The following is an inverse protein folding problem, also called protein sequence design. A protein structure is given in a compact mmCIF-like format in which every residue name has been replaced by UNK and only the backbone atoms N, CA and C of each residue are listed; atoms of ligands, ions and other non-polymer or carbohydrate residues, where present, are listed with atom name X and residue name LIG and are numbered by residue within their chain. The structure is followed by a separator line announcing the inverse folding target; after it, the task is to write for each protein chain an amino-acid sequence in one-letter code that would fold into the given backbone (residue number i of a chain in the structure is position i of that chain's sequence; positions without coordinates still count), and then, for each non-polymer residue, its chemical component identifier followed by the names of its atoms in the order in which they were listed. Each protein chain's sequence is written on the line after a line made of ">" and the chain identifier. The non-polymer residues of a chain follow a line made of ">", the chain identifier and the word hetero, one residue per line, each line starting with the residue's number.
data_IF_837418542469
#
_entry.id   IF_837418542469
#
_cell.length_a   1.000
_cell.length_b   1.000
_cell.length_c   1.000
_cell.angle_alpha   90.00
_cell.angle_beta   90.00
_cell.angle_gamma   90.00
#
_symmetry.space_group_name_H-M   'P 1'
#
loop_
_entity.id
_entity.type
_entity.pdbx_description
1 polymer ?
#
# COMPACT_ATOMS: atom_id res chain seq x y z
N UNK A 1 50.25 -18.74 -21.77
CA UNK A 1 49.65 -17.77 -20.93
C UNK A 1 49.47 -16.26 -20.37
N UNK A 2 48.80 -15.79 -21.53
CA UNK A 2 48.68 -14.11 -21.42
C UNK A 2 48.21 -13.32 -20.30
N UNK A 3 48.51 -12.91 -19.65
CA UNK A 3 47.80 -12.34 -18.54
C UNK A 3 47.20 -11.04 -18.95
N UNK A 4 45.57 -11.49 -19.49
CA UNK A 4 44.41 -10.44 -19.84
C UNK A 4 44.79 -9.27 -18.64
N UNK A 5 45.65 -8.30 -18.99
CA UNK A 5 45.28 -7.08 -18.12
C UNK A 5 44.35 -6.28 -18.32
N UNK A 6 43.31 -6.20 -17.70
CA UNK A 6 41.92 -5.51 -17.87
C UNK A 6 42.70 -3.78 -17.84
N UNK A 7 42.75 -3.46 -19.23
CA UNK A 7 42.97 -1.98 -19.46
C UNK A 7 41.66 -0.99 -19.43
N UNK A 8 41.96 -0.56 -17.97
CA UNK A 8 41.11 0.45 -18.30
C UNK A 8 40.91 1.70 -18.83
N UNK A 9 40.64 1.56 -20.29
CA UNK A 9 40.22 2.46 -21.10
C UNK A 9 39.30 3.08 -20.70
N UNK A 10 39.79 4.64 -20.35
CA UNK A 10 38.54 5.81 -20.19
C UNK A 10 37.19 6.05 -20.27
N UNK A 11 37.00 5.05 -21.58
CA UNK A 11 35.33 4.80 -22.18
C UNK A 11 34.72 3.69 -21.57
N UNK A 12 35.61 2.66 -20.93
CA UNK A 12 34.83 1.44 -20.53
C UNK A 12 33.92 2.13 -19.00
N UNK A 13 35.41 2.85 -18.01
CA UNK A 13 34.59 3.04 -16.97
C UNK A 13 33.92 3.60 -16.76
N UNK A 14 33.10 5.05 -17.97
CA UNK A 14 32.06 5.86 -18.27
C UNK A 14 30.71 4.74 -18.38
N UNK A 15 31.07 3.82 -18.77
CA UNK A 15 29.85 3.12 -19.52
C UNK A 15 29.73 1.66 -18.25
N UNK A 16 30.10 1.56 -17.16
CA UNK A 16 30.04 0.78 -15.79
C UNK A 16 29.42 1.92 -15.46
N UNK A 17 29.45 3.50 -15.02
CA UNK A 17 28.98 4.31 -14.52
C UNK A 17 27.33 4.51 -14.66
N UNK A 18 27.71 4.44 -16.24
CA UNK A 18 25.62 4.13 -17.05
C UNK A 18 25.38 3.30 -16.98
N UNK A 19 25.80 1.59 -16.57
CA UNK A 19 25.21 0.44 -16.25
C UNK A 19 24.68 0.70 -14.90
N UNK A 20 25.51 1.07 -14.10
CA UNK A 20 25.27 1.47 -12.69
C UNK A 20 24.26 2.37 -11.87
N UNK A 21 24.06 3.42 -13.02
CA UNK A 21 22.96 4.37 -12.52
C UNK A 21 21.32 3.66 -12.94
N UNK A 22 21.71 3.24 -14.18
CA UNK A 22 20.41 2.27 -14.50
C UNK A 22 19.76 0.68 -13.52
N UNK A 23 21.00 0.60 -13.22
CA UNK A 23 20.33 -0.46 -11.93
C UNK A 23 20.11 0.32 -10.73
N UNK A 24 20.53 1.23 -10.89
CA UNK A 24 20.45 1.72 -9.21
C UNK A 24 18.43 2.33 -9.63
N UNK A 25 18.39 2.64 -10.57
CA UNK A 25 16.77 2.82 -11.15
C UNK A 25 15.97 2.00 -11.43
N UNK A 26 16.17 1.14 -11.49
CA UNK A 26 15.97 -0.22 -11.87
C UNK A 26 15.34 -1.25 -10.35
N UNK A 27 16.46 -0.88 -9.62
CA UNK A 27 16.14 -1.72 -7.98
C UNK A 27 15.55 -0.48 -7.58
N UNK A 28 15.31 0.56 -7.62
CA UNK A 28 14.26 2.06 -7.17
C UNK A 28 12.67 1.36 -7.46
N UNK A 29 12.62 1.11 -8.91
CA UNK A 29 10.84 0.51 -8.83
C UNK A 29 10.79 -0.54 -8.61
N UNK A 30 11.91 -1.72 -8.22
CA UNK A 30 11.52 -2.80 -7.96
C UNK A 30 11.13 -2.97 -6.43
N UNK A 31 11.69 -1.51 -5.54
CA UNK A 31 11.71 -1.39 -4.46
C UNK A 31 9.98 -0.66 -3.84
N UNK A 32 9.82 0.18 -4.86
CA UNK A 32 8.70 1.05 -4.68
C UNK A 32 7.15 -0.44 -5.03
N UNK A 33 7.37 -1.35 -6.46
CA UNK A 33 6.97 -2.20 -6.15
C UNK A 33 6.40 -3.20 -5.45
N UNK A 34 7.61 -3.61 -4.80
CA UNK A 34 7.36 -4.94 -3.44
C UNK A 34 6.91 -3.82 -2.61
N UNK A 35 7.32 -2.99 -1.92
CA UNK A 35 6.66 -1.81 -0.76
C UNK A 35 4.94 -1.86 -1.44
N UNK A 36 4.64 -1.86 -1.92
CA UNK A 36 3.47 -1.31 -2.58
C UNK A 36 2.55 -3.39 -2.38
N UNK A 37 3.67 -4.64 -3.33
CA UNK A 37 2.96 -5.11 -3.36
C UNK A 37 2.26 -6.19 -1.30
N UNK A 38 3.80 -5.99 -0.43
CA UNK A 38 3.82 -5.77 1.04
C UNK A 38 2.74 -5.08 1.53
N UNK A 39 2.43 -4.05 1.20
CA UNK A 39 1.52 -3.11 1.88
C UNK A 39 0.13 -4.15 1.49
N UNK A 40 -0.15 -3.94 0.17
CA UNK A 40 -1.47 -4.84 -0.08
C UNK A 40 -1.95 -6.25 0.48
N UNK A 41 -0.81 -6.99 0.52
CA UNK A 41 -0.96 -8.30 0.73
C UNK A 41 -0.83 -8.22 2.51
N UNK A 42 -0.66 -7.50 3.28
CA UNK A 42 -0.57 -7.44 4.59
C UNK A 42 -2.34 -7.24 4.95
N UNK A 43 -2.33 -5.97 4.37
CA UNK A 43 -4.12 -5.30 4.54
C UNK A 43 -4.87 -6.15 4.30
N UNK A 44 -4.66 -6.83 3.20
CA UNK A 44 -5.49 -7.86 2.45
C UNK A 44 -5.22 -8.88 3.56
N UNK A 45 -4.92 -9.62 4.47
CA UNK A 45 -4.90 -10.51 5.61
C UNK A 45 -5.56 -9.87 6.68
N UNK A 46 -4.90 -9.32 7.27
CA UNK A 46 -5.77 -8.40 7.90
C UNK A 46 -7.46 -8.23 7.74
N UNK A 47 -7.65 -7.68 6.63
CA UNK A 47 -9.61 -8.01 6.23
C UNK A 47 -9.97 -9.54 6.08
N UNK A 48 -9.39 -10.17 5.76
CA UNK A 48 -9.74 -11.41 6.13
C UNK A 48 -9.79 -11.88 7.44
N UNK A 49 -8.87 -11.79 8.19
CA UNK A 49 -9.00 -11.84 9.59
C UNK A 49 -9.95 -11.52 10.24
N UNK A 50 -10.46 -10.18 10.10
CA UNK A 50 -11.45 -9.36 10.21
C UNK A 50 -12.71 -10.19 9.69
N UNK A 51 -12.67 -10.69 9.05
CA UNK A 51 -14.21 -11.13 8.29
C UNK A 51 -14.34 -12.76 8.67
N UNK A 52 -12.96 -13.53 9.04
CA UNK A 52 -13.20 -14.61 9.72
C UNK A 52 -13.80 -14.36 11.06
N UNK A 53 -13.25 -13.37 11.88
CA UNK A 53 -13.66 -13.23 13.39
C UNK A 53 -15.24 -12.53 13.30
N UNK A 54 -15.44 -12.01 12.20
CA UNK A 54 -17.38 -11.22 12.07
C UNK A 54 -18.08 -12.47 12.07
N UNK A 55 -16.97 -13.58 11.05
CA UNK A 55 -17.92 -14.93 10.62
C UNK A 55 -18.38 -15.52 11.72
N UNK A 56 -17.50 -15.98 12.40
CA UNK A 56 -17.07 -16.69 14.15
C UNK A 56 -18.61 -15.58 15.26
N UNK A 57 -18.50 -14.88 15.04
CA UNK A 57 -19.02 -14.10 16.08
C UNK A 57 -20.52 -13.92 15.71
N UNK A 58 -20.93 -13.92 14.43
CA UNK A 58 -22.22 -13.67 13.48
C UNK A 58 -23.02 -15.21 14.12
N UNK A 59 -22.30 -16.65 13.68
CA UNK A 59 -23.05 -17.69 14.13
C UNK A 59 -22.71 -18.30 15.58
N UNK A 60 -21.59 -17.54 16.68
CA UNK A 60 -22.27 -18.04 17.74
C UNK A 60 -23.52 -17.03 18.34
N UNK A 61 -24.02 -15.68 17.90
CA UNK A 61 -25.21 -14.80 18.36
C UNK A 61 -26.74 -15.48 17.11
N UNK A 62 -26.25 -16.43 15.68
CA UNK A 62 -27.02 -17.02 15.40
C UNK A 62 -27.51 -17.97 16.05
N UNK A 63 -26.37 -19.14 16.91
CA UNK A 63 -26.72 -19.80 17.57
C UNK A 63 -27.63 -19.54 19.42
N UNK A 64 -27.17 -18.40 19.97
CA UNK A 64 -27.58 -18.17 20.78
C UNK A 64 -29.18 -17.39 20.61
N UNK A 65 -29.47 -16.84 19.48
CA UNK A 65 -30.93 -16.60 18.82
C UNK A 65 -31.49 -17.74 18.74
N UNK A 66 -31.36 -18.89 18.36
CA UNK A 66 -32.21 -20.15 18.03
C UNK A 66 -32.41 -20.64 19.47
N UNK A 67 -31.49 -20.28 20.66
CA UNK A 67 -31.70 -21.13 21.65
C UNK A 67 -32.34 -20.51 22.62
N UNK A 68 -32.47 -18.95 22.38
CA UNK A 68 -33.80 -18.12 23.09
C UNK A 68 -34.82 -18.08 22.31
N UNK A 69 -35.25 -18.00 20.86
CA UNK A 69 -36.22 -18.57 20.73
C UNK A 69 -36.80 -19.92 21.08
N UNK A 70 -36.24 -21.22 20.90
CA UNK A 70 -36.78 -22.29 20.71
C UNK A 70 -37.14 -22.53 22.07
N UNK A 71 -36.07 -22.53 23.13
CA UNK A 71 -35.84 -22.96 24.91
C UNK A 71 -36.85 -21.96 25.85
N UNK A 72 -36.37 -20.83 25.24
CA UNK A 72 -37.43 -19.54 26.23
C UNK A 72 -38.72 -19.14 25.52
N UNK A 73 -38.63 -18.77 24.58
CA UNK A 73 -40.03 -18.11 23.97
C UNK A 73 -41.07 -19.54 23.77
N UNK A 74 -40.90 -20.56 23.34
CA UNK A 74 -41.64 -21.72 23.03
C UNK A 74 -42.17 -22.08 24.86
N UNK A 75 -41.21 -22.18 25.86
CA UNK A 75 -41.58 -22.97 26.41
C UNK A 75 -41.89 -21.91 27.96
N UNK A 76 -42.25 -20.93 27.74
CA UNK A 76 -42.86 -19.60 28.66
C UNK A 76 -43.82 -19.94 29.09
N UNK A 77 -45.02 -20.75 28.35
CA UNK A 77 -46.17 -21.24 29.00
C UNK A 77 -46.41 -21.85 30.84
N UNK A 78 -45.95 -22.35 31.28
CA UNK A 78 -45.90 -23.37 32.37
C UNK A 78 -45.23 -22.95 33.69
N UNK A 79 -44.61 -22.12 33.77
CA UNK A 79 -43.68 -21.60 35.25
C UNK A 79 -44.28 -20.67 35.98
N UNK A 80 -45.25 -20.47 36.74
CA UNK A 80 -45.85 -19.56 37.93
C UNK A 80 -44.49 -19.01 38.63
N UNK A 81 -43.63 -17.92 38.42
CA UNK A 81 -42.27 -16.89 39.19
C UNK A 81 -43.11 -16.13 39.77
N UNK A 82 -42.72 -16.34 41.50
CA UNK A 82 -43.46 -15.24 41.98
C UNK A 82 -43.20 -13.88 41.90
N UNK A 83 -44.12 -12.86 41.71
CA UNK A 83 -43.45 -11.36 42.89
C UNK A 83 -42.96 -10.53 41.71
N UNK A 84 -43.14 -10.74 40.14
CA UNK A 84 -42.43 -10.36 39.39
C UNK A 84 -42.45 -8.72 39.29
N UNK A 85 -41.31 -7.43 39.92
CA UNK A 85 -41.16 -6.34 40.47
C UNK A 85 -41.51 -5.53 38.94
N UNK A 86 -42.27 -4.69 38.67
CA UNK A 86 -42.15 -4.15 37.43
C UNK A 86 -42.07 -2.16 38.06
N UNK A 87 -41.21 -1.76 37.10
CA UNK A 87 -41.19 -0.19 37.71
C UNK A 87 -41.87 0.57 36.23
N UNK A 88 -42.70 1.09 36.22
CA UNK A 88 -43.38 1.78 35.11
C UNK A 88 -42.27 3.35 35.03
N UNK A 89 -41.52 3.21 33.54
CA UNK A 89 -41.08 4.62 33.52
C UNK A 89 -41.87 5.88 32.92
N UNK A 90 -42.54 5.36 31.85
CA UNK A 90 -43.42 5.78 30.84
C UNK A 90 -44.30 5.18 30.32
N UNK A 91 -45.36 5.82 30.07
CA UNK A 91 -46.55 5.07 29.35
C UNK A 91 -45.69 4.11 28.40
N UNK A 92 -46.27 2.93 28.34
CA UNK A 92 -45.78 1.97 27.17
C UNK A 92 -44.56 1.55 27.07
N UNK A 93 -43.75 2.31 28.75
CA UNK A 93 -42.10 2.00 28.83
C UNK A 93 -42.31 1.03 30.21
N UNK A 94 -42.22 -0.14 30.50
CA UNK A 94 -41.74 -1.22 32.07
C UNK A 94 -40.63 -1.28 31.76
N UNK A 95 -39.92 -1.18 32.91
CA UNK A 95 -38.61 -1.53 33.75
C UNK A 95 -38.53 -2.48 34.25
N UNK A 96 -38.49 -3.82 34.26
CA UNK A 96 -38.29 -5.33 34.99
C UNK A 96 -36.97 -5.41 36.26
N UNK A 97 -37.60 -5.14 37.13
CA UNK A 97 -36.71 -5.10 38.57
C UNK A 97 -36.10 -6.41 38.31
N UNK A 98 -34.56 -7.07 38.57
CA UNK A 98 -34.28 -7.98 38.76
C UNK A 98 -32.99 -7.79 39.87
N UNK A 99 -33.02 -9.00 40.43
CA UNK A 99 -31.89 -9.10 41.53
C UNK A 99 -30.77 -8.80 41.19
N UNK A 100 -29.96 -9.30 39.80
CA UNK A 100 -28.84 -9.38 39.29
C UNK A 100 -29.01 -8.24 38.16
N UNK A 101 -28.28 -7.14 38.08
CA UNK A 101 -27.89 -6.24 37.59
C UNK A 101 -26.91 -6.13 36.36
N UNK A 102 -26.69 -7.46 35.82
CA UNK A 102 -25.16 -7.29 34.70
C UNK A 102 -25.89 -6.66 33.38
N UNK A 103 -27.03 -6.99 33.22
CA UNK A 103 -28.23 -6.72 31.74
C UNK A 103 -29.57 -6.08 32.78
N UNK A 104 -29.66 -5.14 31.59
CA UNK A 104 -31.28 -4.57 32.09
C UNK A 104 -32.20 -4.97 30.84
N UNK A 105 -33.59 -5.12 31.60
CA UNK A 105 -34.28 -5.41 30.36
C UNK A 105 -35.57 -4.29 30.34
N UNK A 106 -35.99 -3.61 29.22
CA UNK A 106 -36.98 -3.06 29.06
C UNK A 106 -38.20 -3.69 27.93
N UNK A 107 -39.43 -3.44 28.47
CA UNK A 107 -40.62 -3.60 27.64
C UNK A 107 -41.35 -2.50 27.08
N UNK A 108 -41.69 -2.76 25.66
CA UNK A 108 -42.18 -1.62 24.89
C UNK A 108 -43.56 -1.88 24.28
N UNK A 109 -44.67 -1.20 25.12
CA UNK A 109 -45.37 -1.47 24.60
C UNK A 109 -46.86 -2.42 25.60
N UNK A 110 -47.88 -2.64 25.34
CA UNK A 110 -48.99 -3.40 26.44
C UNK A 110 -48.33 -4.75 26.24
N UNK A 111 -48.20 -5.49 27.52
CA UNK A 111 -47.29 -6.53 27.63
C UNK A 111 -48.55 -7.67 28.81
N UNK A 112 -48.33 -8.88 28.65
CA UNK A 112 -49.32 -9.58 29.48
C UNK A 112 -48.10 -10.27 30.73
N UNK A 113 -48.35 -10.82 31.59
CA UNK A 113 -47.56 -11.62 32.32
C UNK A 113 -46.74 -12.54 32.01
N UNK A 114 -47.39 -13.57 30.94
CA UNK A 114 -46.21 -14.26 30.44
C UNK A 114 -45.35 -13.67 29.65
N UNK A 115 -45.23 -12.32 28.76
CA UNK A 115 -44.32 -11.44 28.79
C UNK A 115 -43.18 -11.24 29.38
N UNK A 116 -44.18 -10.70 30.57
CA UNK A 116 -42.35 -10.32 31.79
C UNK A 116 -41.99 -11.67 32.37
N UNK A 117 -42.57 -12.56 32.30
CA UNK A 117 -41.91 -13.96 32.63
C UNK A 117 -40.28 -14.08 31.58
N UNK A 118 -41.13 -13.75 30.65
CA UNK A 118 -40.40 -14.23 29.29
C UNK A 118 -39.06 -13.78 28.93
N UNK A 119 -39.46 -12.60 29.40
CA UNK A 119 -38.47 -10.98 29.46
C UNK A 119 -37.53 -11.22 31.03
N UNK A 120 -37.85 -11.89 31.82
CA UNK A 120 -36.80 -12.23 32.79
C UNK A 120 -35.90 -13.67 32.15
N UNK A 121 -36.65 -14.63 32.04
CA UNK A 121 -35.94 -15.57 31.17
C UNK A 121 -34.84 -15.66 30.32
N UNK A 122 -35.07 -14.61 29.43
CA UNK A 122 -34.20 -14.17 28.55
C UNK A 122 -32.96 -13.38 28.94
N UNK A 123 -33.47 -12.37 29.76
CA UNK A 123 -32.13 -11.55 31.04
C UNK A 123 -31.43 -12.34 31.37
N UNK A 124 -32.23 -13.34 32.52
CA UNK A 124 -31.08 -14.35 33.30
C UNK A 124 -30.08 -15.42 32.18
N UNK A 125 -30.43 -15.89 31.15
CA UNK A 125 -29.63 -16.61 29.98
C UNK A 125 -28.94 -15.80 29.57
N UNK A 126 -29.37 -14.53 28.98
CA UNK A 126 -28.54 -13.11 28.58
C UNK A 126 -27.28 -13.05 29.59
N UNK A 127 -27.59 -12.95 30.71
CA UNK A 127 -26.65 -12.85 31.86
C UNK A 127 -25.73 -13.87 32.17
N UNK A 128 -26.31 -15.17 32.01
CA UNK A 128 -24.99 -16.30 32.03
C UNK A 128 -24.18 -16.49 31.06
N UNK A 129 -24.72 -16.32 29.70
CA UNK A 129 -24.02 -15.83 28.58
C UNK A 129 -22.78 -15.00 28.42
N UNK A 130 -23.37 -13.50 28.58
CA UNK A 130 -22.18 -12.90 27.80
C UNK A 130 -22.83 -11.62 29.49
N UNK A 131 -23.50 -11.59 30.49
CA UNK A 131 -23.10 -10.80 31.58
C UNK A 131 -21.83 -10.74 32.00
N UNK A 132 -20.66 -11.33 31.84
CA UNK A 132 -19.65 -11.07 31.66
C UNK A 132 -18.82 -10.09 30.50
N UNK A 133 -19.32 -10.13 29.35
CA UNK A 133 -18.83 -9.41 28.52
C UNK A 133 -18.17 -8.17 28.77
N UNK A 134 -17.01 -7.45 28.36
CA UNK A 134 -16.80 -6.03 28.59
C UNK A 134 -17.81 -5.62 27.45
N UNK A 135 -17.86 -6.01 26.63
CA UNK A 135 -18.67 -5.23 24.91
C UNK A 135 -19.74 -5.38 25.31
N UNK A 136 -20.57 -3.63 24.93
CA UNK A 136 -21.62 -3.35 25.19
C UNK A 136 -22.68 -3.94 23.99
N UNK A 137 -23.93 -4.74 24.55
CA UNK A 137 -24.62 -5.45 23.14
C UNK A 137 -25.94 -4.93 23.71
N UNK A 138 -26.60 -5.45 22.64
CA UNK A 138 -28.25 -5.01 22.74
C UNK A 138 -28.96 -5.71 22.04
N UNK A 139 -29.79 -6.19 22.59
CA UNK A 139 -31.00 -7.36 21.83
C UNK A 139 -32.18 -6.85 22.16
N UNK A 140 -33.03 -7.03 20.46
CA UNK A 140 -34.39 -6.77 20.74
C UNK A 140 -34.94 -8.02 20.52
N UNK A 141 -36.56 -8.12 21.03
CA UNK A 141 -37.21 -9.15 20.20
C UNK A 141 -38.31 -8.42 20.59
N UNK A 142 -39.01 -8.33 18.98
CA UNK A 142 -40.22 -7.82 18.75
C UNK A 142 -41.52 -9.51 18.40
N UNK A 143 -42.12 -9.39 19.68
CA UNK A 143 -42.81 -10.61 19.67
C UNK A 143 -44.58 -10.25 18.85
N UNK A 144 -44.45 -11.60 17.63
CA UNK A 144 -45.30 -11.62 16.86
C UNK A 144 -46.99 -11.93 17.75
N UNK A 145 -47.31 -12.33 18.99
CA UNK A 145 -48.20 -12.70 19.24
C UNK A 145 -48.91 -11.00 19.82
N UNK A 146 -48.92 -10.45 20.83
CA UNK A 146 -48.66 -8.88 20.77
C UNK A 146 -48.48 -7.74 20.87
N UNK A 147 -47.22 -7.76 19.69
CA UNK A 147 -46.16 -7.12 19.15
C UNK A 147 -45.49 -6.11 20.05
N UNK A 148 -45.73 -6.93 21.27
CA UNK A 148 -44.48 -6.39 22.98
C UNK A 148 -42.89 -6.48 21.63
N UNK A 149 -42.06 -5.37 21.81
CA UNK A 149 -40.97 -5.15 22.17
C UNK A 149 -40.00 -4.74 23.17
N UNK A 150 -39.14 -5.76 23.38
CA UNK A 150 -38.37 -6.26 24.74
C UNK A 150 -37.16 -5.64 24.48
N UNK A 151 -36.42 -5.16 24.94
CA UNK A 151 -34.82 -4.65 24.79
C UNK A 151 -34.24 -4.95 26.36
N UNK A 152 -33.26 -5.42 26.10
CA UNK A 152 -32.58 -6.33 26.87
C UNK A 152 -30.72 -6.19 26.92
N UNK A 153 -30.16 -5.02 27.19
CA UNK A 153 -28.78 -4.77 27.16
C UNK A 153 -27.83 -4.82 28.36
N UNK A 154 -26.66 -4.61 28.07
CA UNK A 154 -25.73 -4.34 29.24
C UNK A 154 -25.46 -2.94 29.35
N UNK A 155 -26.28 -2.08 28.72
CA UNK A 155 -25.82 -0.75 29.07
C UNK A 155 -27.15 -0.60 30.57
N UNK A 156 -26.66 0.81 31.10
CA UNK A 156 -27.66 0.76 31.85
C UNK A 156 -28.97 2.01 31.45
N UNK A 157 -29.73 1.25 30.92
CA UNK A 157 -30.81 1.81 30.33
C UNK A 157 -31.70 2.56 31.44
N UNK A 158 -31.65 2.21 32.40
CA UNK A 158 -32.41 3.04 33.66
C UNK A 158 -31.52 4.90 33.51
N UNK A 159 -30.49 4.75 33.80
CA UNK A 159 -29.73 5.65 34.05
C UNK A 159 -29.75 6.70 32.28
N UNK A 160 -29.65 5.97 30.96
CA UNK A 160 -29.68 6.39 30.34
C UNK A 160 -31.09 7.18 29.68
N UNK A 161 -32.68 6.66 30.38
CA UNK A 161 -33.17 6.68 30.06
C UNK A 161 -33.89 8.14 30.91
N UNK A 162 -33.80 8.61 31.94
CA UNK A 162 -33.40 9.63 32.60
C UNK A 162 -32.60 10.64 32.53
N UNK A 163 -31.31 10.36 31.63
CA UNK A 163 -30.13 11.46 32.15
C UNK A 163 -29.87 11.86 30.08
N UNK A 164 -30.28 11.15 29.39
CA UNK A 164 -30.54 11.47 27.85
C UNK A 164 -31.36 12.11 27.64
N UNK A 165 -31.29 13.27 26.84
CA UNK A 165 -32.63 13.66 26.58
C UNK A 165 -33.82 12.82 25.87
N UNK A 166 -34.61 12.42 26.42
CA UNK A 166 -35.93 11.50 26.19
C UNK A 166 -36.36 10.97 24.80
N UNK A 167 -36.34 11.88 23.87
CA UNK A 167 -36.05 11.99 22.19
C UNK A 167 -35.70 10.47 21.58
N UNK A 168 -33.75 10.73 22.01
CA UNK A 168 -33.17 9.88 21.26
C UNK A 168 -33.28 8.30 21.26
N UNK A 169 -33.20 7.77 22.72
CA UNK A 169 -33.41 5.94 23.15
C UNK A 169 -34.75 5.79 21.99
N UNK A 170 -35.80 6.91 22.66
CA UNK A 170 -37.50 6.61 22.33
C UNK A 170 -37.27 6.54 21.12
N UNK A 171 -36.29 7.42 20.05
CA UNK A 171 -36.66 7.20 18.57
C UNK A 171 -35.78 6.67 18.32
N UNK A 172 -34.92 5.68 18.81
CA UNK A 172 -33.90 4.98 18.04
C UNK A 172 -34.85 3.54 18.26
N UNK A 173 -35.71 3.35 19.77
CA UNK A 173 -36.58 1.91 19.80
C UNK A 173 -37.41 1.81 18.84
N UNK A 174 -37.98 2.93 18.85
CA UNK A 174 -39.35 2.98 17.82
C UNK A 174 -38.96 3.11 16.16
N UNK A 175 -37.56 3.65 15.54
CA UNK A 175 -36.58 3.25 14.70
C UNK A 175 -36.50 1.73 14.41
N UNK A 176 -35.92 1.11 15.38
CA UNK A 176 -35.76 -0.21 15.14
C UNK A 176 -37.16 -0.94 15.43
N UNK A 177 -38.35 -0.41 16.17
CA UNK A 177 -39.73 -1.68 16.13
C UNK A 177 -40.32 -1.06 14.61
N UNK A 178 -39.77 -0.72 14.01
CA UNK A 178 -40.42 -0.11 12.64
C UNK A 178 -39.58 -0.59 11.72
N UNK A 179 -38.44 -0.81 11.63
CA UNK A 179 -37.67 -2.15 10.32
C UNK A 179 -38.02 -3.34 10.93
N UNK A 180 -37.70 -3.80 12.86
CA UNK A 180 -38.18 -5.15 12.73
C UNK A 180 -39.84 -5.09 12.42
N UNK A 181 -40.78 -4.31 12.21
CA UNK A 181 -41.76 -5.13 11.65
C UNK A 181 -41.67 -4.89 10.14
N UNK A 182 -41.49 -4.26 9.94
CA UNK A 182 -41.19 -4.08 7.92
C UNK A 182 -40.41 -5.72 7.72
N UNK A 183 -39.98 -6.08 8.69
CA UNK A 183 -38.83 -7.55 8.20
C UNK A 183 -39.54 -8.74 9.02
N UNK A 184 -40.81 -8.60 9.22
CA UNK A 184 -41.60 -9.24 10.23
C UNK A 184 -42.74 -9.46 9.24
N UNK A 185 -43.03 -8.52 8.17
CA UNK A 185 -43.74 -8.61 6.95
C UNK A 185 -43.25 -9.48 5.76
N UNK A 186 -41.86 -9.42 5.55
CA UNK A 186 -40.95 -10.09 4.56
C UNK A 186 -41.08 -11.91 4.64
N UNK A 187 -41.83 -12.18 4.55
CA UNK A 187 -41.94 -13.50 5.18
C UNK A 187 -40.83 -14.80 4.39
N UNK A 188 -40.05 -14.04 3.23
CA UNK A 188 -39.27 -15.02 2.62
C UNK A 188 -37.57 -14.67 3.33
N UNK A 189 -37.49 -13.74 3.88
CA UNK A 189 -35.95 -13.10 4.30
C UNK A 189 -36.09 -13.47 5.62
N UNK A 190 -35.85 -15.20 6.31
CA UNK A 190 -35.22 -16.03 7.55
C UNK A 190 -34.56 -14.91 8.08
N UNK A 191 -32.82 -14.37 7.82
CA UNK A 191 -32.35 -13.51 8.33
C UNK A 191 -31.82 -12.38 7.33
N UNK A 192 -31.62 -11.68 7.98
CA UNK A 192 -30.95 -9.76 7.45
C UNK A 192 -29.85 -9.07 8.47
N UNK A 193 -29.32 -8.57 7.12
CA UNK A 193 -28.01 -7.81 8.44
C UNK A 193 -28.83 -6.49 8.05
N UNK A 194 -27.99 -5.47 8.93
CA UNK A 194 -28.12 -3.93 8.66
C UNK A 194 -26.54 -3.72 7.99
N UNK A 195 -26.57 -2.53 7.43
CA UNK A 195 -24.91 -1.63 6.87
C UNK A 195 -24.80 -1.38 8.90
N UNK A 196 -23.33 -1.77 8.25
CA UNK A 196 -22.47 -0.68 9.18
C UNK A 196 -22.67 0.65 9.86
N UNK A 197 -23.43 0.53 11.50
CA UNK A 197 -23.87 1.81 11.76
C UNK A 197 -23.13 2.11 13.43
N UNK A 198 -22.91 3.65 12.93
CA UNK A 198 -22.50 4.63 14.27
C UNK A 198 -23.72 5.00 15.63
N UNK A 199 -23.17 4.48 16.68
CA UNK A 199 -23.59 5.18 17.97
C UNK A 199 -23.35 5.56 18.10
N UNK A 200 -23.60 7.24 18.48
CA UNK A 200 -23.50 8.72 18.90
C UNK A 200 -22.77 8.38 20.27
N UNK A 201 -23.67 7.58 21.10
CA UNK A 201 -23.35 8.07 22.83
C UNK A 201 -22.20 6.74 22.81
N UNK A 202 -21.38 6.36 22.43
CA UNK A 202 -20.74 5.31 22.53
C UNK A 202 -19.63 4.69 21.65
N UNK A 203 -19.60 5.70 20.52
CA UNK A 203 -18.66 6.02 19.96
C UNK A 203 -18.29 4.18 19.31
N UNK A 204 -19.45 3.44 19.20
CA UNK A 204 -19.40 2.18 18.65
C UNK A 204 -19.74 2.01 17.31
N UNK A 205 -19.20 1.37 16.67
CA UNK A 205 -19.99 1.05 15.38
C UNK A 205 -20.40 -0.64 15.68
N UNK A 206 -21.41 -0.96 14.71
CA UNK A 206 -22.38 -2.13 15.63
C UNK A 206 -23.03 -2.27 14.00
N UNK A 207 -23.30 -3.66 13.74
CA UNK A 207 -24.26 -3.96 12.78
C UNK A 207 -25.63 -4.43 13.10
N UNK A 208 -26.80 -4.84 12.94
CA UNK A 208 -27.59 -5.64 13.43
C UNK A 208 -27.81 -6.83 12.72
N UNK A 209 -27.86 -7.78 13.29
CA UNK A 209 -27.91 -9.18 12.65
C UNK A 209 -29.27 -9.16 13.50
N UNK A 210 -30.80 -9.32 12.56
CA UNK A 210 -31.88 -9.98 12.26
C UNK A 210 -32.41 -11.08 12.09
N UNK A 211 -33.09 -11.59 12.76
CA UNK A 211 -33.74 -13.45 12.78
C UNK A 211 -35.17 -13.33 12.76
N UNK A 212 -36.08 -14.18 11.25
CA UNK A 212 -37.05 -13.93 11.79
C UNK A 212 -38.04 -15.51 12.16
N UNK A 213 -38.57 -15.29 12.95
CA UNK A 213 -39.43 -16.96 13.20
C UNK A 213 -40.96 -16.90 12.56
N UNK A 214 -41.11 -17.46 11.68
CA UNK A 214 -42.47 -17.90 11.14
C UNK A 214 -43.45 -18.87 12.19
N UNK A 215 -44.03 -18.07 12.97
CA UNK A 215 -45.25 -19.11 13.22
C UNK A 215 -46.59 -18.74 12.66
N UNK A 216 -47.16 -20.31 12.56
CA UNK A 216 -48.80 -20.11 11.88
C UNK A 216 -49.65 -19.25 12.65
N UNK A 217 -50.54 -18.20 12.44
CA UNK A 217 -51.78 -17.94 12.27
C UNK A 217 -51.12 -15.96 13.53
N UNK A 218 -49.95 -15.88 13.60
CA UNK A 218 -49.46 -14.77 14.33
C UNK A 218 -48.34 -13.90 13.09
N UNK A 219 -48.32 -12.33 13.65
CA UNK A 219 -47.09 -12.18 12.81
C UNK A 219 -45.80 -13.06 13.32
N UNK A 220 -45.03 -12.27 12.13
CA UNK A 220 -43.28 -12.87 12.49
C UNK A 220 -42.54 -12.50 13.78
N UNK A 221 -42.27 -13.48 14.88
CA UNK A 221 -41.39 -13.06 15.61
C UNK A 221 -39.75 -12.97 14.97
N UNK A 222 -39.69 -11.36 15.27
CA UNK A 222 -38.16 -11.31 15.37
C UNK A 222 -37.12 -10.92 16.22
N UNK A 223 -36.37 -11.08 16.25
CA UNK A 223 -34.83 -11.07 17.25
C UNK A 223 -33.93 -10.36 16.55
N UNK A 224 -33.24 -9.21 16.67
CA UNK A 224 -32.48 -8.59 16.41
C UNK A 224 -31.37 -8.43 17.61
N UNK A 225 -30.04 -8.32 17.15
CA UNK A 225 -28.77 -7.90 17.73
C UNK A 225 -27.90 -7.22 17.16
N UNK A 226 -27.84 -5.91 18.11
CA UNK A 226 -26.46 -4.78 17.67
C UNK A 226 -25.48 -5.54 18.31
N UNK A 227 -24.80 -5.54 17.41
CA UNK A 227 -23.27 -6.76 17.55
C UNK A 227 -22.16 -5.23 17.22
N UNK A 228 -21.28 -4.93 18.14
CA UNK A 228 -20.59 -4.09 17.87
C UNK A 228 -19.39 -4.87 17.16
N UNK A 229 -18.46 -3.73 16.06
CA UNK A 229 -17.03 -4.59 15.53
C UNK A 229 -15.85 -3.97 15.77
N UNK A 230 -15.91 -3.03 16.90
CA UNK A 230 -14.63 -2.32 17.60
C UNK A 230 -13.72 -2.64 18.25
N UNK A 231 -13.39 -4.00 18.40
CA UNK A 231 -12.64 -5.22 19.00
C UNK A 231 -12.19 -6.02 18.06
N UNK A 232 -13.03 -5.85 16.80
CA UNK A 232 -12.49 -7.07 15.44
C UNK A 232 -11.34 -6.42 14.98
N UNK A 233 -11.44 -4.83 14.70
CA UNK A 233 -10.38 -4.16 14.13
C UNK A 233 -8.99 -4.28 14.64
N UNK A 234 -8.06 -4.85 13.76
CA UNK A 234 -6.76 -4.41 14.14
C UNK A 234 -6.13 -3.01 14.19
N UNK A 235 -5.57 -2.97 15.69
CA UNK A 235 -4.83 -1.47 15.70
C UNK A 235 -4.06 -0.94 14.28
N UNK A 236 -4.78 -0.17 14.06
CA UNK A 236 -3.99 0.98 12.85
C UNK A 236 -4.82 0.56 11.07
N UNK A 237 -6.02 0.03 11.35
CA UNK A 237 -7.41 0.08 10.49
C UNK A 237 -8.04 1.59 11.04
N UNK A 238 -8.71 2.10 10.78
CA UNK A 238 -9.87 3.37 10.67
C UNK A 238 -10.93 2.36 10.67
N UNK A 239 -11.83 2.22 11.43
CA UNK A 239 -13.58 1.58 11.81
C UNK A 239 -14.21 2.42 10.49
N UNK A 240 -14.27 3.66 10.60
CA UNK A 240 -14.91 4.48 9.40
C UNK A 240 -14.52 4.06 8.29
N UNK A 241 -13.76 3.21 7.47
CA UNK A 241 -13.13 3.02 6.24
C UNK A 241 -13.77 1.78 6.24
N UNK A 242 -14.28 1.29 6.97
CA UNK A 242 -15.08 -0.65 7.20
C UNK A 242 -16.76 -0.41 6.48
N UNK A 243 -16.86 -0.92 5.39
CA UNK A 243 -18.64 -0.92 5.12
C UNK A 243 -19.22 -2.29 5.24
N UNK A 244 -20.03 -2.67 5.52
CA UNK A 244 -20.51 -4.54 5.01
C UNK A 244 -22.36 -4.05 4.21
N UNK A 245 -21.66 -4.55 2.60
CA UNK A 245 -22.62 -4.34 1.61
C UNK A 245 -23.30 -5.76 1.17
N UNK A 246 -24.28 -5.91 0.51
CA UNK A 246 -24.52 -7.12 0.24
C UNK A 246 -23.63 -7.34 -0.85
N UNK A 247 -23.85 -9.09 -0.96
CA UNK A 247 -22.15 -9.48 -2.11
C UNK A 247 -23.25 -9.61 -3.55
N UNK A 248 -22.54 -8.30 -4.40
CA UNK A 248 -23.43 -8.81 -6.18
C UNK A 248 -23.23 -9.96 -6.43
N UNK A 249 -22.63 -10.71 -6.34
CA UNK A 249 -22.04 -11.79 -6.99
C UNK A 249 -23.23 -13.26 -6.54
N UNK A 250 -23.97 -13.14 -5.17
CA UNK A 250 -24.52 -13.93 -4.51
C UNK A 250 -26.35 -13.61 -5.45
N UNK A 251 -26.54 -12.63 -6.66
CA UNK A 251 -27.53 -12.84 -7.53
C UNK A 251 -27.03 -13.78 -9.00
N UNK A 252 -25.73 -13.60 -9.01
CA UNK A 252 -25.75 -15.04 -10.18
C UNK A 252 -25.90 -16.12 -9.34
N UNK A 253 -26.58 -17.09 -9.51
CA UNK A 253 -26.72 -18.03 -8.85
C UNK A 253 -25.26 -19.55 -9.04
N UNK A 254 -24.23 -19.42 -8.67
CA UNK A 254 -23.22 -20.26 -8.68
C UNK A 254 -23.34 -21.20 -8.05
N UNK A 255 -23.36 -22.99 -8.61
CA UNK A 255 -22.90 -24.11 -8.05
C UNK A 255 -21.77 -24.16 -7.03
N UNK A 256 -22.11 -25.14 -5.97
CA UNK A 256 -21.74 -25.24 -4.94
C UNK A 256 -20.40 -25.72 -4.93
N UNK A 257 -19.45 -26.06 -5.92
CA UNK A 257 -17.92 -26.67 -6.08
C UNK A 257 -16.85 -26.07 -6.33
N UNK A 258 -16.71 -24.96 -5.44
CA UNK A 258 -15.50 -24.12 -5.24
C UNK A 258 -15.77 -23.79 -3.81
N UNK A 259 -14.61 -24.82 -3.10
CA UNK A 259 -13.97 -24.63 -1.43
C UNK A 259 -13.59 -23.61 -2.06
N UNK A 260 -13.80 -22.40 -0.34
CA UNK A 260 -13.26 -21.59 0.37
C UNK A 260 -11.97 -20.91 -0.82
N UNK A 261 -12.16 -20.33 -1.59
CA UNK A 261 -10.90 -19.39 -1.61
C UNK A 261 -11.55 -17.91 -1.73
N UNK A 262 -11.43 -17.68 -0.39
CA UNK A 262 -11.66 -16.29 0.31
C UNK A 262 -11.02 -14.73 -0.76
N UNK A 263 -12.12 -14.95 -1.25
CA UNK A 263 -12.54 -13.83 -2.53
C UNK A 263 -11.70 -12.64 -2.33
N UNK A 264 -10.73 -12.21 -2.59
CA UNK A 264 -10.36 -10.76 -2.06
C UNK A 264 -10.27 -9.99 -3.56
N UNK A 265 -11.39 -9.06 -3.15
CA UNK A 265 -11.58 -8.40 -4.45
C UNK A 265 -10.81 -6.79 -4.41
N UNK A 266 -9.48 -6.84 -5.06
CA UNK A 266 -9.17 -5.03 -4.44
C UNK A 266 -9.39 -4.65 -6.04
N UNK A 267 -10.20 -3.27 -5.56
CA UNK A 267 -10.63 -2.41 -6.95
C UNK A 267 -9.97 -1.23 -6.58
N UNK A 268 -9.94 -0.24 -7.92
CA UNK A 268 -9.04 0.44 -7.46
C UNK A 268 -9.95 2.12 -7.89
N UNK A 269 -10.79 2.39 -7.16
CA UNK A 269 -11.50 3.66 -7.48
C UNK A 269 -10.93 4.89 -7.54
N UNK A 270 -10.08 4.90 -8.79
CA UNK A 270 -9.15 6.42 -8.46
C UNK A 270 -7.98 6.58 -7.57
N UNK A 271 -8.42 7.59 -6.51
CA UNK A 271 -7.68 8.15 -5.21
C UNK A 271 -8.08 6.64 -3.86
N UNK A 272 -9.19 5.58 -4.12
CA UNK A 272 -9.46 5.19 -3.22
C UNK A 272 -9.38 3.58 -3.58
N UNK A 273 -8.67 2.96 -2.32
CA UNK A 273 -8.25 1.44 -2.68
C UNK A 273 -9.91 0.71 -2.08
N UNK A 274 -9.98 -0.28 -2.50
CA UNK A 274 -11.16 -0.89 -2.09
C UNK A 274 -10.99 -2.34 -2.19
N UNK A 275 -10.67 -2.96 -0.65
CA UNK A 275 -10.63 -4.19 -0.25
C UNK A 275 -11.89 -5.07 -0.31
N UNK A 276 -12.56 -5.73 -1.12
CA UNK A 276 -13.65 -6.52 -0.52
C UNK A 276 -13.35 -7.86 -0.42
N UNK A 277 -13.46 -8.44 0.78
CA UNK A 277 -13.91 -9.71 1.20
C UNK A 277 -15.04 -10.23 1.39
N UNK A 278 -15.27 -11.38 0.67
CA UNK A 278 -16.90 -11.85 1.25
C UNK A 278 -16.98 -12.56 2.74
N UNK A 279 -17.59 -12.78 3.51
CA UNK A 279 -18.27 -13.04 4.80
C UNK A 279 -18.86 -14.36 4.86
N UNK A 280 -18.13 -15.21 4.97
CA UNK A 280 -18.83 -16.66 4.56
C UNK A 280 -20.30 -16.43 5.05
N UNK A 281 -20.98 -17.06 4.62
CA UNK A 281 -22.94 -18.25 5.21
C UNK A 281 -23.54 -16.54 5.35
N UNK A 282 -23.40 -15.22 5.01
CA UNK A 282 -23.88 -14.06 5.28
C UNK A 282 -24.12 -13.61 4.09
N UNK A 283 -23.92 -13.67 3.14
CA UNK A 283 -24.22 -13.52 1.77
C UNK A 283 -23.95 -11.62 1.52
N UNK A 284 -22.97 -11.47 2.52
CA UNK A 284 -22.51 -9.87 3.03
C UNK A 284 -21.02 -10.03 2.38
N UNK A 285 -20.73 -8.86 2.05
CA UNK A 285 -18.62 -9.13 2.03
C UNK A 285 -18.43 -7.40 2.80
N UNK A 286 -17.11 -7.37 3.29
CA UNK A 286 -16.81 -6.37 4.31
C UNK A 286 -15.79 -6.03 2.93
N UNK A 287 -16.22 -4.42 3.44
CA UNK A 287 -15.58 -3.66 2.04
C UNK A 287 -14.63 -2.58 3.11
N UNK A 288 -13.54 -2.65 2.57
CA UNK A 288 -12.29 -1.66 3.63
C UNK A 288 -11.77 -0.57 2.42
N UNK A 289 -12.37 0.42 2.61
CA UNK A 289 -12.00 1.70 1.69
C UNK A 289 -11.00 2.57 2.18
N UNK A 290 -10.14 2.44 1.30
CA UNK A 290 -8.92 3.63 1.87
C UNK A 290 -8.19 4.53 1.25
N UNK A 291 -7.76 5.58 0.97
CA UNK A 291 -7.39 6.71 0.51
C UNK A 291 -5.72 5.88 0.01
N UNK A 292 -5.09 5.80 -1.32
CA UNK A 292 -3.98 5.81 -2.05
C UNK A 292 -2.73 6.43 -1.38
N UNK A 293 -3.04 7.51 -0.77
CA UNK A 293 -1.96 8.51 -0.07
C UNK A 293 -1.24 7.97 0.83
N UNK A 294 -2.45 7.09 2.09
CA UNK A 294 -2.23 6.59 2.85
C UNK A 294 -1.44 4.92 2.29
N UNK A 295 -1.71 4.27 1.97
CA UNK A 295 -0.92 2.87 0.62
C UNK A 295 0.65 3.94 0.70
N UNK A 296 0.43 4.58 0.34
CA UNK A 296 2.11 5.58 -0.48
C UNK A 296 3.03 5.76 0.75
N UNK A 297 1.80 6.53 1.70
CA UNK A 297 2.68 6.64 2.79
C UNK A 297 2.95 5.98 3.55
N UNK A 298 2.39 4.82 3.82
CA UNK A 298 2.83 3.73 4.81
C UNK A 298 4.11 3.12 4.35
N UNK A 299 3.65 2.44 2.92
CA UNK A 299 4.85 2.11 1.87
C UNK A 299 5.94 3.27 1.86
N UNK A 300 6.22 4.21 1.91
CA UNK A 300 7.46 5.04 1.65
C UNK A 300 7.89 4.95 2.67
N UNK A 301 7.51 5.12 3.94
CA UNK A 301 7.65 4.71 5.18
C UNK A 301 8.67 2.82 5.24
N UNK A 302 8.31 2.37 5.57
CA UNK A 302 8.74 1.61 5.54
C UNK A 302 9.55 0.70 4.31
N UNK A 303 10.06 1.28 2.97
CA UNK A 303 11.11 1.92 2.25
C UNK A 303 11.66 2.73 2.26
N UNK A 304 11.68 3.78 3.46
CA UNK A 304 12.46 4.91 3.31
C UNK A 304 13.88 4.90 3.86
N UNK A 305 14.57 3.87 4.52
CA UNK A 305 15.32 3.77 5.05
C UNK A 305 16.50 3.27 3.35
N UNK A 306 15.90 2.09 2.87
CA UNK A 306 16.77 1.58 1.71
C UNK A 306 16.74 2.00 0.83
N UNK A 307 15.51 3.15 0.30
CA UNK A 307 15.40 4.12 -0.68
C UNK A 307 16.49 5.44 -0.53
N UNK A 308 16.47 6.16 1.02
CA UNK A 308 17.99 6.93 0.76
C UNK A 308 19.02 6.39 0.94
N UNK A 309 19.30 5.02 1.19
CA UNK A 309 20.91 4.30 0.48
C UNK A 309 21.08 4.29 -0.67
N UNK A 310 20.17 4.22 -1.38
CA UNK A 310 19.82 3.71 -2.91
C UNK A 310 20.30 5.19 -3.47
N UNK A 311 19.00 6.05 -3.17
CA UNK A 311 19.59 7.56 -3.65
C UNK A 311 21.01 8.27 -2.85
N UNK A 312 21.78 7.65 -2.00
CA UNK A 312 23.01 7.98 -2.03
C UNK A 312 23.87 7.11 -2.20
N UNK A 313 23.75 6.12 -2.90
CA UNK A 313 24.34 5.64 -4.00
C UNK A 313 24.65 5.51 -5.75
N UNK A 314 23.21 6.29 -5.70
CA UNK A 314 22.96 7.06 -6.69
C UNK A 314 23.79 8.15 -7.42
N UNK A 315 23.75 9.34 -6.03
CA UNK A 315 24.56 10.41 -6.28
C UNK A 315 25.76 10.10 -6.63
N UNK A 316 26.20 9.01 -5.00
CA UNK A 316 27.68 9.12 -5.80
C UNK A 316 28.51 8.17 -7.48
N UNK A 317 27.16 7.65 -7.84
CA UNK A 317 27.47 6.88 -8.92
C UNK A 317 27.18 8.33 -10.27
N UNK A 318 26.37 9.19 -9.87
CA UNK A 318 26.59 10.30 -10.94
C UNK A 318 27.61 11.37 -10.34
N UNK A 319 28.41 11.31 -9.14
CA UNK A 319 29.26 12.28 -8.88
C UNK A 319 30.67 11.47 -9.75
N UNK A 320 31.27 10.03 -9.61
CA UNK A 320 31.77 9.34 -9.91
C UNK A 320 31.96 9.81 -11.42
N UNK A 321 30.44 9.73 -12.02
CA UNK A 321 30.28 9.87 -13.19
C UNK A 321 31.02 11.00 -14.15
N UNK A 322 30.56 12.18 -13.39
CA UNK A 322 30.96 13.59 -13.64
C UNK A 322 31.94 13.32 -13.21
N UNK A 323 32.79 13.38 -12.15
CA UNK A 323 34.21 13.78 -11.96
C UNK A 323 35.01 12.82 -12.90
N UNK A 324 34.77 11.57 -13.26
CA UNK A 324 35.89 10.71 -14.71
C UNK A 324 35.43 11.79 -15.98
N UNK A 325 34.24 12.09 -16.12
CA UNK A 325 34.07 12.97 -17.45
C UNK A 325 34.88 14.35 -17.19
N UNK A 326 34.73 15.16 -16.62
CA UNK A 326 34.94 16.58 -16.16
C UNK A 326 36.83 16.04 -16.09
N UNK A 327 37.60 14.73 -15.42
CA UNK A 327 39.00 14.54 -15.84
C UNK A 327 39.14 14.51 -17.41
N UNK A 328 38.09 14.10 -17.59
CA UNK A 328 38.47 13.73 -19.37
C UNK A 328 38.33 15.19 -19.93
N UNK A 329 37.91 15.77 -19.74
CA UNK A 329 37.60 17.51 -19.96
C UNK A 329 38.67 18.42 -19.48
N UNK A 330 39.28 18.23 -18.78
CA UNK A 330 40.33 19.33 -18.02
C UNK A 330 42.06 18.93 -18.16
N UNK A 331 42.26 17.92 -19.72
CA UNK A 331 43.55 18.72 -20.23
C UNK A 331 43.01 19.87 -21.04
N UNK A 332 43.15 20.70 -20.12
CA UNK A 332 43.08 22.72 -20.61
C UNK A 332 43.72 22.70 -21.89
N UNK A 333 43.22 23.34 -22.47
CA UNK A 333 43.22 24.17 -23.56
C UNK A 333 44.47 24.84 -23.38
N UNK A 334 45.60 24.39 -23.63
CA UNK A 334 46.81 25.43 -23.98
C UNK A 334 47.15 24.95 -24.85
N UNK A 335 47.18 26.21 -26.31
CA UNK A 335 47.39 25.76 -27.38
C UNK A 335 48.37 24.63 -27.80
N UNK A 336 48.15 23.84 -29.12
CA UNK A 336 48.96 22.99 -29.75
C UNK A 336 48.57 21.59 -29.52
N UNK A 337 48.18 20.68 -30.41
CA UNK A 337 47.55 19.74 -29.94
C UNK A 337 48.49 18.48 -29.81
N UNK A 338 48.45 18.06 -28.31
CA UNK A 338 48.82 17.00 -28.20
C UNK A 338 48.69 15.73 -28.71
N UNK A 339 49.59 14.85 -28.53
CA UNK A 339 49.74 13.42 -30.07
C UNK A 339 49.50 12.28 -29.09
N UNK A 340 48.48 12.01 -30.20
CA UNK A 340 48.19 10.07 -30.44
C UNK A 340 49.68 9.32 -30.02
N UNK A 341 49.64 8.64 -29.76
CA UNK A 341 51.16 7.46 -29.28
C UNK A 341 52.19 7.60 -30.50
N UNK A 342 51.56 7.30 -31.63
CA UNK A 342 52.37 8.04 -32.88
C UNK A 342 53.37 9.27 -32.69
N UNK A 343 53.28 10.32 -32.54
CA UNK A 343 53.86 11.71 -32.00
C UNK A 343 54.93 11.40 -30.93
N UNK A 344 54.91 10.43 -29.73
CA UNK A 344 55.99 9.87 -29.02
C UNK A 344 56.80 9.42 -30.11
N UNK A 345 56.80 8.35 -31.10
CA UNK A 345 57.49 7.69 -32.15
C UNK A 345 58.08 8.47 -32.85
N UNK A 346 57.33 9.38 -33.09
CA UNK A 346 57.72 10.76 -33.97
C UNK A 346 58.53 11.60 -33.81
N UNK A 347 58.16 11.99 -32.31
CA UNK A 347 59.61 12.13 -31.44
C UNK A 347 60.94 11.55 -30.92
N UNK A 348 60.26 10.57 -31.27
CA UNK A 348 61.72 9.59 -30.60
C UNK A 348 62.64 9.19 -32.27
N UNK A 349 61.76 8.66 -33.27
CA UNK A 349 62.71 8.95 -34.40
C UNK A 349 63.33 10.61 -34.75
N UNK A 350 62.75 11.40 -34.57
CA UNK A 350 63.19 12.64 -34.58
C UNK A 350 64.78 12.72 -33.74
N UNK A 351 64.68 12.72 -32.89
CA UNK A 351 65.46 12.78 -31.06
C UNK A 351 66.48 11.75 -31.96
N UNK A 352 66.32 10.28 -32.70
CA UNK A 352 67.45 9.43 -33.17
C UNK A 352 68.04 10.16 -34.62
N UNK A 353 67.44 10.78 -34.84
CA UNK A 353 67.93 11.28 -36.90
C UNK A 353 68.56 12.40 -36.03
N UNK A 354 68.34 13.71 -35.12
CA UNK A 354 69.35 14.56 -34.54
C UNK A 354 70.61 14.02 -34.11
N UNK A 355 70.31 13.21 -33.45
CA UNK A 355 71.46 12.57 -32.46
C UNK A 355 72.28 12.11 -33.83
N UNK A 356 72.23 11.06 -34.78
CA UNK A 356 72.76 10.95 -35.55
C UNK A 356 73.26 11.95 -36.54
N UNK A 357 72.61 13.06 -36.89
CA UNK A 357 73.25 14.28 -37.67
C UNK A 357 74.11 14.51 -36.82
N UNK A 358 74.05 14.89 -35.81
CA UNK A 358 75.22 15.81 -34.64
C UNK A 358 76.78 15.05 -34.76
N UNK A 359 76.40 13.62 -34.79
CA UNK A 359 78.11 12.58 -35.12
C UNK A 359 78.45 12.37 -36.18
N UNK A 360 77.94 13.19 -37.25
CA UNK A 360 78.27 13.09 -38.45
C UNK A 360 80.33 13.83 -38.79
N UNK A 361 81.19 13.00 -38.80
CA UNK A 361 82.65 14.31 -38.88
C UNK A 361 82.48 14.76 -40.37
N UNK A 362 81.65 15.18 -41.28
CA UNK A 362 81.04 16.22 -42.07
C UNK A 362 80.44 17.42 -41.64
N UNK A 363 80.14 18.46 -41.97
CA UNK A 363 79.38 19.42 -41.57
C UNK A 363 77.96 19.15 -42.98
N UNK A 364 76.92 18.56 -42.20
CA UNK A 364 75.94 18.82 -43.06
C UNK A 364 74.86 19.94 -42.94
N UNK A 365 74.29 20.32 -44.02
CA UNK A 365 73.60 21.47 -44.06
C UNK A 365 72.41 21.57 -45.42
N UNK A 366 71.09 21.33 -44.73
CA UNK A 366 69.81 21.00 -45.36
C UNK A 366 69.37 22.15 -45.64
N UNK A 367 69.59 23.35 -46.67
CA UNK A 367 68.74 24.43 -47.06
C UNK A 367 67.30 24.44 -48.08
N UNK A 368 66.30 25.04 -47.59
CA UNK A 368 64.71 24.83 -48.59
C UNK A 368 64.98 26.20 -48.92
N UNK A 369 65.32 26.28 -50.29
CA UNK A 369 65.38 27.33 -51.35
C UNK A 369 63.97 28.23 -50.94
N UNK A 370 62.78 27.51 -50.98
CA UNK A 370 61.56 28.15 -51.36
C UNK A 370 60.68 29.11 -49.97
N UNK A 371 61.28 28.35 -48.41
CA UNK A 371 60.80 29.07 -47.81
C UNK A 371 62.19 29.63 -46.69
N UNK A 372 63.16 30.25 -47.35
CA UNK A 372 64.45 30.48 -46.84
C UNK A 372 64.81 29.90 -45.36
N UNK A 373 64.79 29.01 -45.17
CA UNK A 373 64.84 28.01 -43.75
C UNK A 373 65.47 26.77 -44.27
N UNK A 374 66.80 26.39 -43.18
CA UNK A 374 67.15 25.66 -42.56
C UNK A 374 66.42 24.27 -42.13
N UNK A 375 66.66 23.46 -42.73
CA UNK A 375 65.85 22.46 -42.17
C UNK A 375 66.82 21.58 -41.32
N UNK A 376 67.69 21.04 -41.84
CA UNK A 376 68.23 20.22 -40.80
C UNK A 376 69.71 20.72 -41.13
N UNK A 377 70.63 20.90 -39.67
CA UNK A 377 72.26 21.47 -39.36
C UNK A 377 72.58 20.37 -38.42
N UNK A 378 73.83 20.49 -38.51
CA UNK A 378 74.57 19.74 -37.86
C UNK A 378 75.64 21.18 -37.07
N UNK A 379 75.99 20.91 -36.03
CA UNK A 379 77.16 22.12 -35.12
C UNK A 379 78.33 22.38 -36.03
N UNK A 380 78.89 21.58 -36.88
CA UNK A 380 79.73 22.17 -38.11
C UNK A 380 79.62 22.64 -39.14
N UNK A 381 78.58 22.49 -39.07
CA UNK A 381 77.56 23.20 -40.41
C UNK A 381 77.13 24.62 -40.12
N UNK A 382 76.29 24.47 -39.01
CA UNK A 382 76.08 26.16 -37.98
C UNK A 382 77.37 27.21 -37.70
N UNK A 383 78.32 26.59 -37.43
CA UNK A 383 79.81 27.18 -37.69
C UNK A 383 80.25 27.47 -39.00
N UNK A 384 80.17 27.15 -39.84
CA UNK A 384 80.67 27.55 -41.29
C UNK A 384 79.22 27.96 -42.15
N UNK A 385 78.15 28.36 -41.47
CA UNK A 385 77.06 28.68 -41.64
C UNK A 385 77.56 30.56 -42.06
N UNK A 386 77.83 31.29 -41.26
CA UNK A 386 78.33 32.62 -41.60
C UNK A 386 79.06 32.93 -42.37
N UNK A 387 80.55 32.22 -42.78
CA UNK A 387 81.21 32.35 -43.60
C UNK A 387 80.88 31.12 -45.02
N UNK A 388 79.51 30.88 -45.32
CA UNK A 388 79.17 30.35 -46.44
C UNK A 388 78.01 31.27 -46.60
N UNK A 389 78.95 32.02 -48.44
CA UNK A 389 77.51 32.44 -49.20
C UNK A 389 76.79 31.79 -49.98
N UNK A 390 75.47 30.96 -49.46
CA UNK A 390 74.77 29.94 -49.97
C UNK A 390 74.06 30.55 -51.73
N UNK A 391 73.88 31.98 -51.11
CA UNK A 391 73.45 32.80 -52.81
C UNK A 391 74.30 32.09 -54.13
N UNK A 392 76.38 32.46 -54.02
CA UNK A 392 77.06 32.32 -54.73
C UNK A 392 77.30 30.62 -55.01
N UNK A 393 77.03 29.92 -53.67
CA UNK A 393 77.01 28.01 -53.46
C UNK A 393 76.11 27.48 -54.69
N UNK A 394 75.01 27.87 -54.70
CA UNK A 394 73.69 28.18 -55.37
C UNK A 394 73.72 28.21 -56.62
N UNK A 395 74.36 28.73 -56.92
CA UNK A 395 74.32 29.70 -58.22
C UNK A 395 75.83 29.05 -58.89
N UNK A 396 76.50 28.71 -58.33
CA UNK A 396 78.15 27.83 -58.76
C UNK A 396 77.24 26.03 -58.95
N UNK A 397 76.35 25.70 -58.10
CA UNK A 397 76.10 24.25 -58.13
C UNK A 397 74.71 24.28 -59.46
N UNK A 398 74.14 25.08 -59.78
CA UNK A 398 73.20 25.18 -60.86
C UNK A 398 74.19 25.64 -62.10
N UNK A 399 75.60 26.25 -62.04
CA UNK A 399 75.86 26.35 -63.18
C UNK A 399 76.81 25.03 -63.51
N UNK A 400 76.85 24.19 -62.52
CA UNK A 400 77.67 22.64 -62.34
C UNK A 400 76.97 21.66 -62.76
N UNK A 401 75.27 21.72 -62.88
CA UNK A 401 74.32 21.15 -62.81
C UNK A 401 73.61 21.40 -64.04
N UNK A 402 74.79 21.25 -65.64
CA UNK A 402 74.41 20.97 -66.40
C UNK A 402 74.05 19.27 -66.66
N UNK A 403 72.89 19.10 -66.88
CA UNK A 403 72.19 17.40 -66.72
C UNK A 403 70.62 16.97 -66.42
N UNK A 404 70.27 17.52 -67.59
CA UNK A 404 68.96 17.28 -68.17
C UNK A 404 67.56 17.48 -67.64
N UNK A 405 66.88 18.41 -68.65
CA UNK A 405 65.52 19.21 -67.93
C UNK A 405 64.49 18.24 -69.11
N UNK A 406 64.09 17.42 -68.52
CA UNK A 406 62.99 16.34 -69.01
C UNK A 406 61.45 16.40 -68.61
N UNK A 407 61.03 17.67 -69.69
CA UNK A 407 60.15 17.80 -69.92
C UNK A 407 59.42 17.08 -70.36
N UNK A 408 57.98 16.11 -69.99
CA UNK A 408 57.33 15.73 -71.23
C UNK A 408 55.69 15.81 -70.15
N UNK A 409 55.35 16.99 -70.97
CA UNK A 409 53.55 16.73 -70.62
C UNK A 409 53.53 16.28 -71.55
N UNK A 410 52.49 14.51 -71.27
CA UNK A 410 51.07 14.64 -71.83
C UNK A 410 50.40 13.99 -70.71
#
# INVERSE_FOLDING_TARGET
>A
MTPKKFSLIPGNISRFFILMVIVLLATMGVMIQSAVNAWLKEKSYQVVDVSHALHQRIDAWRYATWQIYDNIAATSVNTASGGLQETRLKQDVYYLEKPRRKTEALIFGSHDSSTLEMTQKMSDYLDILWGAETIPWSMYYLNGLDNSLILVSTLPLKDLSSSFKESTISSVVESRRAEMLLQANTLDERETFSPLRHLAWQNAHYFTLRTTFNQPGHLATVVAFDLPINDLIPPGMTIDSFRIEPDPSQNLATTPDKESADHIGITFNGMQIDIATDISTTGMQLLWTVPMSTMLLESMQNILLPLLLNIGLLALALFGFTTFRHYKGRSHSSGAGLPSAANSELRLLRAINEEIVSLLPLGLLVHDQEANRTVISNPIADHLLPHLNLQNITNMADQHQGGDPGHRQQ
#
